data_IF_025369790704
#
_entry.id   IF_025369790704
#
_cell.length_a   1.000
_cell.length_b   1.000
_cell.length_c   1.000
_cell.angle_alpha   90.00
_cell.angle_beta   90.00
_cell.angle_gamma   90.00
#
_symmetry.space_group_name_H-M   'P 1'
#
loop_
_entity.id
_entity.type
_entity.pdbx_description
1 polymer ?
#
# COMPACT_ATOMS: atom_id res chain seq x y z
N UNK A 1 -19.07 -13.35 4.97
CA UNK A 1 -18.67 -12.49 5.66
C UNK A 1 -18.27 -10.77 5.24
N UNK A 2 -18.96 -10.10 5.85
CA UNK A 2 -18.76 -8.42 5.51
C UNK A 2 -17.23 -8.20 5.19
N UNK A 3 -16.56 -7.77 4.09
CA UNK A 3 -15.22 -6.59 4.62
C UNK A 3 -15.22 -5.62 5.51
N UNK A 4 -14.27 -5.48 6.21
CA UNK A 4 -14.53 -4.28 6.89
C UNK A 4 -13.15 -3.77 6.63
N UNK A 5 -13.45 -2.41 6.29
CA UNK A 5 -12.30 -1.63 5.89
C UNK A 5 -11.88 -0.42 6.78
N UNK A 6 -10.53 -0.16 7.56
CA UNK A 6 -10.49 1.01 8.65
C UNK A 6 -9.59 1.88 8.29
N UNK A 7 -10.05 3.20 8.54
CA UNK A 7 -9.32 4.41 8.45
C UNK A 7 -8.39 4.64 9.72
N UNK A 8 -7.10 5.31 9.76
CA UNK A 8 -6.32 5.86 10.52
C UNK A 8 -6.16 7.30 10.94
N UNK A 9 -6.89 7.34 11.79
CA UNK A 9 -7.19 8.74 12.45
C UNK A 9 -5.65 9.74 12.12
N UNK A 10 -4.31 8.99 12.25
CA UNK A 10 -2.97 9.95 12.29
C UNK A 10 -3.32 10.05 10.48
N UNK A 11 -3.31 9.32 9.82
CA UNK A 11 -3.63 10.03 7.94
C UNK A 11 -4.69 11.07 7.76
N UNK A 12 -5.96 10.54 8.20
CA UNK A 12 -6.73 11.41 7.82
C UNK A 12 -7.02 12.32 8.33
N UNK A 13 -6.81 12.98 9.25
CA UNK A 13 -6.55 14.07 10.14
C UNK A 13 -5.53 14.52 10.78
N UNK A 14 -4.17 14.17 9.10
CA UNK A 14 -2.81 15.26 9.15
C UNK A 14 -3.33 16.38 8.46
N UNK A 15 -2.94 17.26 8.35
CA UNK A 15 -2.94 18.55 7.76
C UNK A 15 -2.72 18.86 6.18
N UNK A 16 -1.74 17.64 5.42
CA UNK A 16 -1.72 17.07 4.64
C UNK A 16 -3.11 16.90 4.10
N UNK A 17 -3.63 15.89 4.32
CA UNK A 17 -5.14 15.58 4.34
C UNK A 17 -6.40 16.37 4.18
N UNK A 18 -6.27 16.82 5.22
CA UNK A 18 -7.28 18.29 5.60
C UNK A 18 -7.11 19.11 4.53
N UNK A 19 -6.32 19.63 3.79
CA UNK A 19 -5.83 20.89 2.87
C UNK A 19 -6.43 20.39 1.89
N UNK A 20 -6.65 18.96 1.27
CA UNK A 20 -6.98 19.20 0.32
C UNK A 20 -8.53 19.05 0.13
N UNK A 21 -9.18 19.22 -1.27
CA UNK A 21 -10.89 19.40 -1.56
C UNK A 21 -11.22 18.48 -1.12
N UNK A 22 -12.72 18.66 -0.86
CA UNK A 22 -13.69 17.55 0.10
C UNK A 22 -13.81 16.45 -0.88
N UNK A 23 -14.03 16.88 -2.06
CA UNK A 23 -13.84 15.57 -3.84
C UNK A 23 -12.66 14.65 -3.30
N UNK A 24 -11.90 15.33 -3.38
CA UNK A 24 -10.70 14.35 -3.87
C UNK A 24 -10.67 13.67 -2.26
N UNK A 25 -10.53 14.29 -1.13
CA UNK A 25 -10.88 13.38 0.34
C UNK A 25 -11.76 12.17 0.19
N UNK A 26 -12.98 12.84 -0.24
CA UNK A 26 -14.03 11.64 -0.84
C UNK A 26 -13.60 10.38 -1.57
N UNK A 27 -13.21 10.87 -2.61
CA UNK A 27 -12.37 10.36 -3.70
C UNK A 27 -11.45 9.17 -2.99
N UNK A 28 -10.40 9.86 -1.98
CA UNK A 28 -9.69 9.12 -1.55
C UNK A 28 -10.38 7.66 -0.43
N UNK A 29 -11.47 7.87 0.20
CA UNK A 29 -12.36 7.32 1.07
C UNK A 29 -12.81 5.88 0.06
N UNK A 30 -13.27 6.19 -0.90
CA UNK A 30 -14.17 5.60 -2.18
C UNK A 30 -13.37 4.32 -2.69
N UNK A 31 -12.27 4.81 -3.26
CA UNK A 31 -11.20 3.92 -3.98
C UNK A 31 -10.12 2.86 -2.59
N UNK A 32 -10.50 3.39 -1.44
CA UNK A 32 -9.33 2.92 -0.10
C UNK A 32 -11.24 1.62 0.11
N UNK A 33 -12.16 1.97 0.27
CA UNK A 33 -13.27 0.57 0.53
C UNK A 33 -13.26 0.20 -0.88
N UNK A 34 -12.99 -0.03 -1.62
CA UNK A 34 -12.86 -0.77 -2.58
C UNK A 34 -11.56 -1.54 -3.21
N UNK A 35 -10.58 -1.12 -2.77
CA UNK A 35 -8.79 -1.72 -2.48
C UNK A 35 -9.05 -2.95 -1.81
N UNK A 36 -7.93 -4.09 -2.95
CA UNK A 36 -7.80 -5.75 -2.36
C UNK A 36 -7.51 -5.46 -1.02
N UNK A 37 -6.88 -6.76 -0.59
CA UNK A 37 -5.81 -6.72 0.45
C UNK A 37 -4.56 -5.86 0.63
N UNK A 38 -4.10 -5.78 -0.63
CA UNK A 38 -2.83 -5.62 -0.60
C UNK A 38 -3.22 -3.56 -0.74
N UNK A 39 -4.04 -3.34 -1.11
CA UNK A 39 -4.43 -1.57 -1.16
C UNK A 39 -4.33 -1.62 -2.89
N UNK A 40 -4.76 -2.42 -3.75
CA UNK A 40 -4.75 -2.20 -5.19
C UNK A 40 -6.34 -2.25 -5.49
N UNK A 41 -6.66 -1.04 -6.44
CA UNK A 41 -7.34 -0.58 -7.36
C UNK A 41 -7.07 -0.55 -8.88
N UNK A 42 -7.75 -1.56 -9.18
CA UNK A 42 -8.01 -1.27 -10.92
C UNK A 42 -9.16 -0.37 -11.57
N UNK A 43 -10.13 -0.26 -10.75
CA UNK A 43 -11.78 0.18 -11.46
C UNK A 43 -11.84 2.00 -11.11
N UNK A 44 -10.41 2.63 -11.38
CA UNK A 44 -10.61 4.08 -10.58
C UNK A 44 -11.05 5.23 -11.39
N UNK A 45 -11.51 4.95 -12.73
CA UNK A 45 -12.29 5.52 -13.92
C UNK A 45 -13.39 4.59 -13.23
N UNK A 46 -14.03 3.69 -13.07
CA UNK A 46 -15.37 3.58 -12.77
C UNK A 46 -15.74 3.83 -11.26
N UNK A 47 -14.58 4.04 -10.13
CA UNK A 47 -15.02 4.60 -8.90
C UNK A 47 -15.26 6.53 -8.80
N UNK A 48 -14.42 6.62 -9.64
CA UNK A 48 -14.58 8.40 -10.26
C UNK A 48 -16.10 8.95 -10.74
N UNK A 49 -16.75 7.82 -11.82
CA UNK A 49 -17.51 8.54 -12.37
C UNK A 49 -18.98 7.83 -11.36
N UNK A 50 -18.86 6.76 -10.64
CA UNK A 50 -19.45 6.82 -9.40
C UNK A 50 -20.05 7.53 -8.38
N UNK A 51 -18.82 8.12 -7.93
CA UNK A 51 -18.96 9.06 -7.18
C UNK A 51 -18.82 10.51 -7.56
N UNK A 52 -18.99 10.82 -8.68
CA UNK A 52 -19.12 12.03 -9.96
C UNK A 52 -17.41 13.40 -9.20
N UNK A 53 -16.35 12.47 -9.00
CA UNK A 53 -14.95 13.29 -8.59
C UNK A 53 -14.30 13.59 -10.12
N UNK A 54 -13.65 14.07 -10.00
CA UNK A 54 -13.06 15.00 -11.02
C UNK A 54 -11.25 14.22 -11.53
N UNK A 55 -10.65 14.32 -12.69
CA UNK A 55 -9.63 14.04 -12.86
C UNK A 55 -8.53 14.78 -12.20
N UNK A 56 -8.91 16.39 -11.76
CA UNK A 56 -8.30 16.76 -10.50
C UNK A 56 -7.87 16.21 -9.44
N UNK A 57 -9.10 16.21 -9.02
CA UNK A 57 -9.00 15.47 -7.40
C UNK A 57 -8.26 13.93 -7.14
N UNK A 58 -8.36 13.19 -8.55
CA UNK A 58 -7.51 12.34 -8.89
C UNK A 58 -6.00 12.64 -8.79
N UNK A 59 -5.86 13.50 -9.52
CA UNK A 59 -4.04 14.26 -9.77
C UNK A 59 -4.07 14.81 -8.57
N UNK A 60 -4.22 15.57 -7.49
CA UNK A 60 -4.41 16.00 -6.17
C UNK A 60 -4.02 14.95 -5.50
N UNK A 61 -4.25 13.44 -5.50
CA UNK A 61 -4.38 12.56 -4.55
C UNK A 61 -2.54 12.41 -4.88
N UNK A 62 -2.56 11.48 -6.46
CA UNK A 62 -1.47 11.41 -6.74
C UNK A 62 0.23 12.20 -6.77
N UNK A 63 -0.59 13.85 -6.83
CA UNK A 63 0.79 14.47 -6.57
C UNK A 63 0.52 14.94 -4.92
N UNK A 64 0.05 14.68 -4.10
CA UNK A 64 0.33 14.44 -2.54
C UNK A 64 0.68 13.43 -1.98
N UNK A 65 0.87 12.10 -3.17
CA UNK A 65 1.40 10.58 -2.73
C UNK A 65 0.69 10.49 -1.59
N UNK A 66 -0.64 10.34 -1.85
CA UNK A 66 -2.05 9.62 -1.34
C UNK A 66 -2.21 8.09 -1.98
N UNK A 67 -2.30 8.49 -3.26
CA UNK A 67 -2.09 6.84 -4.02
C UNK A 67 -1.31 7.07 -4.82
N UNK A 68 -0.35 5.83 -5.20
CA UNK A 68 0.64 5.63 -6.33
C UNK A 68 0.05 4.92 -7.60
N UNK A 69 0.47 5.45 -8.64
CA UNK A 69 -0.09 5.37 -10.17
C UNK A 69 0.86 4.29 -10.82
N UNK A 70 0.88 3.01 -11.41
CA UNK A 70 1.52 2.03 -11.83
C UNK A 70 0.85 2.36 -13.47
N UNK A 71 1.79 2.49 -14.51
CA UNK A 71 2.17 2.47 -16.08
C UNK A 71 0.91 1.78 -16.49
N UNK A 72 0.68 0.37 -15.62
CA UNK A 72 -0.77 -0.69 -16.12
C UNK A 72 -1.71 0.02 -15.80
N UNK A 73 -1.66 1.52 -15.29
CA UNK A 73 -3.15 1.80 -14.87
C UNK A 73 -3.79 1.46 -13.64
N UNK A 74 -3.53 0.21 -12.76
CA UNK A 74 -4.06 -0.01 -11.51
C UNK A 74 -2.97 1.55 -10.63
N UNK A 75 -3.73 1.68 -9.58
CA UNK A 75 -3.21 2.02 -8.70
C UNK A 75 -3.00 1.69 -6.96
N UNK A 76 -2.71 2.07 -6.16
CA UNK A 76 -1.95 1.43 -4.92
C UNK A 76 -2.24 2.29 -3.78
N UNK A 77 -3.11 2.51 -2.89
CA UNK A 77 -3.11 3.53 -1.87
C UNK A 77 -1.63 3.15 -0.86
N UNK A 78 -1.49 4.39 -0.72
CA UNK A 78 -0.05 4.57 -0.15
C UNK A 78 0.81 4.12 1.47
N UNK A 79 -1.12 3.93 2.24
CA UNK A 79 -0.80 3.90 3.64
C UNK A 79 -1.59 2.61 4.00
N UNK A 80 -1.93 2.22 2.88
CA UNK A 80 -3.02 0.95 3.17
C UNK A 80 -2.74 0.10 4.13
N UNK A 81 -1.46 -0.32 4.41
CA UNK A 81 -0.87 -1.35 5.92
C UNK A 81 -1.36 -0.38 6.81
N UNK A 82 -1.25 0.82 7.07
CA UNK A 82 -1.60 1.88 8.33
C UNK A 82 -3.01 1.61 8.40
N UNK A 83 -3.81 1.65 7.32
CA UNK A 83 -5.38 1.71 8.09
C UNK A 83 -5.49 0.24 8.41
N UNK A 84 -5.46 -1.17 7.29
CA UNK A 84 -5.78 -1.81 7.16
C UNK A 84 -4.30 -3.20 7.66
N UNK A 85 -4.74 -3.61 8.98
CA UNK A 85 -3.85 -4.86 9.30
C UNK A 85 -4.67 -5.90 9.55
N UNK A 86 -4.64 -6.62 8.65
CA UNK A 86 -5.18 -7.95 7.94
C UNK A 86 -5.20 -9.22 8.11
N UNK A 87 -5.49 -10.03 9.39
CA UNK A 87 -4.94 -11.27 9.61
C UNK A 87 -4.37 -12.23 8.61
N UNK A 88 -3.36 -13.24 8.91
CA UNK A 88 -2.90 -14.17 7.34
C UNK A 88 -4.07 -15.15 7.48
N UNK A 89 -4.92 -15.58 8.56
CA UNK A 89 -5.80 -16.48 7.64
C UNK A 89 -6.84 -16.17 6.82
N UNK A 90 -6.74 -14.78 6.80
CA UNK A 90 -8.46 -14.27 5.80
C UNK A 90 -7.27 -13.66 4.86
N UNK A 91 -6.76 -13.33 4.76
CA UNK A 91 -5.85 -12.38 3.65
C UNK A 91 -6.20 -12.73 2.06
N UNK A 92 -6.08 -12.16 0.99
CA UNK A 92 -5.87 -12.89 0.01
C UNK A 92 -4.88 -11.59 -1.06
N UNK A 93 -4.21 -12.48 -1.32
CA UNK A 93 -3.29 -11.75 -2.04
C UNK A 93 -3.36 -10.99 -3.11
N UNK A 94 -2.81 -9.58 -3.56
CA UNK A 94 -3.47 -8.73 -5.01
C UNK A 94 -2.62 -10.08 -6.33
N UNK A 95 -3.80 -9.80 -7.11
CA UNK A 95 -3.32 -10.17 -8.76
C UNK A 95 -2.65 -9.54 -9.57
N UNK A 96 -1.95 -8.43 -8.37
CA UNK A 96 -1.17 -7.26 -9.38
C UNK A 96 0.44 -7.59 -8.53
N UNK A 97 1.26 -8.95 -8.91
CA UNK A 97 2.38 -9.60 -7.93
C UNK A 97 3.19 -8.68 -8.78
N UNK A 98 3.32 -8.21 -10.02
CA UNK A 98 4.00 -7.67 -10.39
C UNK A 98 5.04 -6.44 -10.07
N UNK A 99 3.73 -5.62 -9.79
CA UNK A 99 3.19 -4.32 -9.31
C UNK A 99 3.85 -4.06 -8.01
N UNK A 100 3.02 -5.00 -7.17
CA UNK A 100 3.63 -5.28 -6.05
C UNK A 100 4.99 -5.66 -5.60
N UNK A 101 5.55 -6.31 -6.23
CA UNK A 101 7.28 -6.14 -6.18
C UNK A 101 8.09 -5.17 -6.91
N UNK A 102 7.33 -4.44 -6.99
CA UNK A 102 7.81 -3.24 -7.18
C UNK A 102 7.85 -1.97 -5.84
N UNK A 103 7.07 -1.97 -5.11
CA UNK A 103 6.68 -1.57 -4.03
C UNK A 103 7.62 -2.16 -2.93
N UNK A 104 8.49 -0.97 -1.41
CA UNK A 104 8.88 -1.31 -0.83
C UNK A 104 8.08 -0.88 0.38
N UNK A 105 7.97 -2.05 1.22
CA UNK A 105 7.63 -1.37 2.73
C UNK A 105 8.56 -0.92 3.43
N UNK A 106 8.57 0.47 3.82
CA UNK A 106 8.84 0.95 5.20
C UNK A 106 8.78 0.09 6.48
N UNK A 107 9.88 0.48 7.24
CA UNK A 107 8.92 0.06 9.33
C UNK A 107 7.97 0.73 9.37
N UNK A 108 7.51 1.93 9.09
CA UNK A 108 6.15 2.77 8.79
C UNK A 108 4.89 2.10 8.22
N UNK A 109 5.22 0.77 7.44
CA UNK A 109 4.19 0.23 6.72
C UNK A 109 3.79 1.40 6.08
N UNK A 110 4.20 2.11 4.89
CA UNK A 110 4.06 2.89 3.92
C UNK A 110 4.45 2.34 3.30
N UNK A 111 3.60 1.94 1.79
CA UNK A 111 4.24 2.02 0.65
C UNK A 111 4.99 3.03 -0.37
N UNK A 112 6.74 2.19 -0.75
CA UNK A 112 7.42 3.12 -1.20
C UNK A 112 7.45 2.70 -2.92
N UNK A 113 7.65 3.24 -3.85
CA UNK A 113 8.15 2.74 -5.05
C UNK A 113 9.50 2.57 -5.62
N UNK A 114 10.22 1.30 -5.61
CA UNK A 114 11.81 1.40 -5.53
C UNK A 114 12.45 1.63 -6.38
N UNK A 115 11.90 2.83 -7.11
CA UNK A 115 12.26 3.30 -8.98
C UNK A 115 12.07 4.85 -8.60
N UNK A 116 13.33 5.43 -9.11
CA UNK A 116 13.81 6.83 -9.70
C UNK A 116 12.68 7.39 -10.88
N UNK A 117 11.87 6.84 -11.27
CA UNK A 117 10.74 7.02 -12.18
C UNK A 117 8.89 6.95 -11.49
N UNK A 118 8.33 8.05 -11.54
CA UNK A 118 8.27 9.49 -12.03
C UNK A 118 7.77 10.21 -11.25
N UNK A 119 8.17 11.52 -10.60
CA UNK A 119 7.36 12.46 -10.36
C UNK A 119 7.62 13.43 -12.10
N UNK A 120 6.53 12.96 -13.02
CA UNK A 120 6.71 13.73 -13.95
C UNK A 120 5.51 14.63 -14.26
N UNK A 121 5.31 15.39 -13.91
CA UNK A 121 3.85 16.96 -14.63
C UNK A 121 3.86 16.78 -15.59
N UNK A 122 3.55 15.42 -16.42
CA UNK A 122 3.06 15.17 -18.04
C UNK A 122 2.05 15.88 -18.22
N UNK A 123 1.91 16.87 -18.59
CA UNK A 123 0.75 17.81 -19.11
C UNK A 123 0.04 16.55 -19.62
N UNK A 124 -1.41 16.57 -19.11
CA UNK A 124 -2.67 15.51 -20.31
C UNK A 124 -3.41 16.87 -20.97
N UNK A 125 -2.50 17.22 -22.15
CA UNK A 125 -3.50 17.80 -22.80
C UNK A 125 -3.61 16.60 -24.01
N UNK A 126 -4.65 16.56 -24.37
CA UNK A 126 -5.60 16.66 -25.59
C UNK A 126 -5.47 15.15 -26.51
N UNK A 127 -6.23 13.99 -25.94
CA UNK A 127 -6.98 13.62 -27.26
C UNK A 127 -7.97 12.50 -27.07
N UNK A 128 -8.95 13.23 -27.72
CA UNK A 128 -10.58 12.84 -27.13
C UNK A 128 -10.33 11.67 -28.93
N UNK A 129 -11.14 10.09 -28.09
CA UNK A 129 -11.27 9.13 -28.87
C UNK A 129 -12.84 9.03 -28.01
N UNK A 130 -13.53 9.70 -28.88
CA UNK A 130 -14.77 8.71 -29.43
C UNK A 130 -15.55 7.94 -28.25
N UNK A 131 -16.57 8.15 -28.32
CA UNK A 131 -17.90 7.58 -27.28
C UNK A 131 -18.56 6.76 -28.22
N UNK A 132 -18.24 5.53 -28.16
CA UNK A 132 -18.96 4.41 -28.63
C UNK A 132 -20.25 3.75 -27.71
N UNK A 133 -21.34 4.26 -27.40
CA UNK A 133 -22.27 3.22 -26.69
C UNK A 133 -22.84 2.06 -28.18
N UNK A 134 -22.00 0.91 -27.42
CA UNK A 134 -23.25 -0.25 -27.26
C UNK A 134 -23.44 -1.18 -26.05
N UNK A 135 -24.74 -1.70 -25.69
CA UNK A 135 -25.22 -2.45 -24.90
C UNK A 135 -24.74 -4.09 -25.43
N UNK A 136 -24.30 -5.00 -24.62
CA UNK A 136 -24.92 -5.96 -23.97
C UNK A 136 -24.53 -6.55 -22.94
N UNK A 137 -25.71 -6.93 -22.35
CA UNK A 137 -25.73 -8.25 -21.13
C UNK A 137 -25.09 -9.59 -22.02
N UNK A 138 -24.52 -9.90 -20.98
CA UNK A 138 -24.50 -11.57 -21.06
C UNK A 138 -23.99 -12.22 -19.76
N UNK A 139 -25.02 -12.95 -19.29
CA UNK A 139 -24.85 -14.26 -18.13
C UNK A 139 -23.92 -15.02 -18.65
N UNK A 140 -23.09 -15.75 -17.99
CA UNK A 140 -23.03 -16.62 -18.63
C UNK A 140 -22.35 -17.70 -17.01
N UNK A 141 -23.47 -19.01 -16.66
CA UNK A 141 -22.83 -19.65 -15.37
C UNK A 141 -21.71 -20.66 -16.03
N UNK A 142 -20.78 -20.65 -14.96
CA UNK A 142 -20.00 -21.93 -14.61
C UNK A 142 -19.21 -22.38 -15.69
N UNK A 143 -17.80 -23.03 -15.46
CA UNK A 143 -17.16 -23.76 -15.73
C UNK A 143 -15.74 -24.28 -14.89
N UNK A 144 -15.98 -24.98 -13.95
CA UNK A 144 -14.62 -25.61 -13.41
C UNK A 144 -13.30 -25.81 -14.17
N UNK A 145 -12.48 -25.48 -13.71
CA UNK A 145 -10.55 -26.20 -14.43
C UNK A 145 -9.75 -26.62 -13.53
N UNK A 146 -9.50 -27.60 -13.04
CA UNK A 146 -8.32 -28.48 -12.81
C UNK A 146 -7.25 -27.68 -12.33
N UNK A 147 -7.15 -28.40 -11.06
CA UNK A 147 -5.73 -28.07 -10.50
C UNK A 147 -4.35 -28.68 -10.83
N UNK A 148 -3.49 -27.70 -10.71
CA UNK A 148 -2.09 -28.37 -10.72
C UNK A 148 -0.91 -28.01 -9.49
N UNK A 149 -0.15 -29.08 -9.32
CA UNK A 149 0.22 -29.09 -8.04
C UNK A 149 1.68 -27.90 -8.01
N UNK A 150 1.68 -28.00 -5.89
CA UNK A 150 3.31 -27.57 -6.31
C UNK A 150 3.57 -27.98 -4.42
N UNK A 151 3.95 -29.08 -3.95
CA UNK A 151 4.62 -29.74 -2.91
C UNK A 151 5.84 -28.45 -2.47
N UNK A 152 5.51 -27.91 -1.21
CA UNK A 152 6.54 -27.03 -0.91
C UNK A 152 6.83 -27.31 1.19
N UNK A 153 7.96 -28.02 1.09
CA UNK A 153 8.34 -28.40 2.30
C UNK A 153 8.36 -27.34 3.55
N UNK A 154 7.57 -28.52 4.54
CA UNK A 154 7.73 -27.53 6.32
C UNK A 154 9.33 -27.60 6.70
N UNK A 155 9.50 -26.33 6.53
CA UNK A 155 10.29 -25.32 7.54
C UNK A 155 9.84 -25.22 8.94
N UNK A 156 10.05 -25.78 9.84
CA UNK A 156 9.66 -25.78 11.18
C UNK A 156 10.47 -24.44 11.69
N UNK A 157 10.26 -23.54 11.67
CA UNK A 157 10.84 -22.37 12.36
C UNK A 157 10.07 -21.90 13.72
N UNK A 158 10.48 -22.94 14.93
CA UNK A 158 9.76 -22.34 16.23
C UNK A 158 9.68 -20.45 16.54
N UNK A 159 8.35 -20.67 16.16
CA UNK A 159 8.67 -18.88 16.57
C UNK A 159 8.72 -18.59 17.96
N UNK A 160 9.72 -17.71 18.30
CA UNK A 160 10.04 -17.14 19.41
C UNK A 160 9.23 -15.87 19.44
N UNK A 161 8.32 -15.39 20.56
CA UNK A 161 7.34 -14.30 20.43
C UNK A 161 8.18 -13.08 20.45
N UNK A 162 7.02 -11.95 19.77
CA UNK A 162 7.58 -10.53 19.18
C UNK A 162 8.35 -10.15 20.01
N UNK A 163 7.96 -10.49 21.46
CA UNK A 163 8.38 -9.64 22.84
C UNK A 163 9.91 -10.44 23.02
N UNK A 164 9.97 -11.43 23.03
CA UNK A 164 11.75 -12.10 22.82
C UNK A 164 12.83 -11.72 22.01
N UNK A 165 11.83 -11.25 20.47
CA UNK A 165 12.92 -10.53 19.37
C UNK A 165 13.11 -9.10 19.77
N UNK A 166 12.25 -8.64 20.54
CA UNK A 166 12.89 -6.94 20.63
C UNK A 166 13.69 -7.24 21.83
N UNK A 167 13.21 -8.08 22.72
CA UNK A 167 14.30 -7.87 24.08
C UNK A 167 15.47 -8.51 23.97
N UNK A 168 15.83 -9.31 22.72
CA UNK A 168 17.16 -9.75 22.22
C UNK A 168 17.75 -8.44 21.39
N UNK A 169 17.31 -7.55 20.94
CA UNK A 169 18.26 -6.41 20.04
C UNK A 169 18.39 -5.21 20.61
N UNK A 170 16.96 -5.35 22.03
CA UNK A 170 17.46 -4.40 23.15
C UNK A 170 18.46 -4.83 23.66
N UNK A 171 18.78 -5.68 23.99
CA UNK A 171 19.93 -6.38 25.02
C UNK A 171 20.99 -6.28 23.95
N UNK A 172 21.43 -6.39 22.78
CA UNK A 172 22.44 -6.63 21.92
C UNK A 172 22.56 -4.73 21.82
N UNK A 173 21.71 -3.77 21.85
CA UNK A 173 22.24 -2.38 21.43
C UNK A 173 22.58 -2.33 22.51
N UNK A 174 22.51 -2.33 24.07
CA UNK A 174 22.82 -2.16 25.07
C UNK A 174 24.26 -2.69 25.59
N UNK A 175 24.31 -3.80 25.21
CA UNK A 175 26.05 -4.33 25.11
C UNK A 175 26.93 -3.50 24.39
N UNK A 176 26.87 -3.19 23.11
CA UNK A 176 27.85 -2.49 22.22
C UNK A 176 27.67 -1.28 22.69
N UNK A 177 26.61 -0.24 23.56
CA UNK A 177 26.74 0.42 24.05
C UNK A 177 27.42 0.99 25.36
N UNK A 178 27.90 -0.29 26.36
CA UNK A 178 28.87 -0.21 27.18
C UNK A 178 29.90 -0.78 26.44
N UNK A 179 30.46 -1.37 25.51
CA UNK A 179 31.26 -1.51 24.93
C UNK A 179 31.74 0.10 24.33
N UNK A 180 31.16 0.73 23.81
CA UNK A 180 31.51 1.96 23.29
C UNK A 180 31.68 2.94 24.28
N UNK A 181 31.17 3.27 25.21
CA UNK A 181 31.51 3.79 26.88
C UNK A 181 32.62 3.54 27.06
N UNK A 182 33.24 2.44 27.60
CA UNK A 182 34.27 1.38 27.74
C UNK A 182 35.39 1.97 27.27
N UNK A 183 35.16 2.11 25.93
CA UNK A 183 36.25 2.31 25.13
C UNK A 183 36.80 4.14 25.11
N UNK A 184 35.51 4.77 25.70
CA UNK A 184 35.86 6.00 25.66
C UNK A 184 36.79 6.55 27.09
N UNK A 185 36.23 5.66 28.01
CA UNK A 185 36.61 5.89 29.21
C UNK A 185 37.95 5.39 29.04
N UNK A 186 38.26 4.72 28.62
CA UNK A 186 39.94 3.87 28.25
C UNK A 186 40.91 5.01 27.42
N UNK A 187 40.18 5.94 26.84
CA UNK A 187 40.57 6.65 25.93
C UNK A 187 41.06 8.20 26.89
N UNK A 188 40.05 8.20 27.72
CA UNK A 188 39.97 9.62 28.78
C UNK A 188 41.00 9.52 29.73
N UNK A 189 41.23 8.35 29.83
CA UNK A 189 42.17 7.84 30.88
C UNK A 189 43.95 7.46 30.48
N UNK A 190 44.22 7.84 29.50
CA UNK A 190 45.56 7.40 28.78
C UNK A 190 46.17 8.80 28.50
N UNK A 191 45.23 10.18 28.29
CA UNK A 191 45.28 11.40 28.23
C UNK A 191 45.46 12.40 29.63
#
# INVERSE_FOLDING_TARGET
MAERRMFSKTIVDSDLFLEMPLSAQCLYFHLSMRADDDGFVNSVRKIMRVVNASDDDFRILVSKGFVLLFESGVIVIKHWRVHNCIQKDRYRPTIYSTEKSRLSTDGNKVYSLDTTCLQHESNLDTQCIQNVADMDTQDSLGKISLGYAREEQERQGEGRSFEETQAALQAELHAQLLESKKRIDQITQQA
#
